data_IF_216085773520
#
_entry.id   IF_216085773520
#
_cell.length_a   1.000
_cell.length_b   1.000
_cell.length_c   1.000
_cell.angle_alpha   90.00
_cell.angle_beta   90.00
_cell.angle_gamma   90.00
#
_symmetry.space_group_name_H-M   'P 1'
#
loop_
_entity.id
_entity.type
_entity.pdbx_description
1 polymer ?
#
# COMPACT_ATOMS: atom_id res chain seq x y z
N UNK A 1 19.52 1.03 -7.99
CA UNK A 1 17.70 0.75 -8.50
C UNK A 1 17.27 -0.86 -7.66
N UNK A 2 15.98 -0.41 -7.02
CA UNK A 2 15.19 -1.14 -5.62
C UNK A 2 14.83 -2.36 -6.76
N UNK A 3 14.69 -3.76 -6.38
CA UNK A 3 14.17 -4.92 -7.11
C UNK A 3 12.78 -4.86 -6.29
N UNK A 4 11.71 -5.47 -7.03
CA UNK A 4 10.09 -5.62 -6.59
C UNK A 4 10.34 -5.73 -4.88
N UNK A 5 11.52 -6.90 -4.29
CA UNK A 5 11.07 -7.14 -3.41
C UNK A 5 11.65 -6.50 -2.49
N UNK A 6 12.86 -5.41 -2.21
CA UNK A 6 12.82 -4.65 -2.15
C UNK A 6 11.76 -3.30 -1.59
N UNK A 7 11.68 -2.98 -2.83
CA UNK A 7 10.39 -1.86 -2.53
C UNK A 7 9.31 -2.63 -1.77
N UNK A 8 8.99 -3.50 -2.10
CA UNK A 8 7.78 -4.00 -1.15
C UNK A 8 8.08 -4.26 0.35
N UNK A 9 9.23 -4.72 0.93
CA UNK A 9 9.93 -4.20 2.43
C UNK A 9 10.18 -2.92 2.55
N UNK A 10 10.46 -2.21 2.06
CA UNK A 10 10.43 -0.73 2.43
C UNK A 10 9.26 -0.19 2.70
N UNK A 11 8.13 -0.21 1.91
CA UNK A 11 6.70 -0.25 1.78
C UNK A 11 6.16 -0.47 3.09
N UNK A 12 6.41 -1.73 2.88
CA UNK A 12 6.05 -2.30 4.13
C UNK A 12 6.33 -2.10 5.76
N UNK A 13 7.88 -1.13 5.81
CA UNK A 13 7.97 -0.77 6.80
C UNK A 13 7.20 0.77 7.14
N UNK A 14 6.63 1.45 6.43
CA UNK A 14 5.99 2.67 6.54
C UNK A 14 4.27 2.85 6.19
N UNK A 15 3.94 1.16 6.20
CA UNK A 15 2.66 0.86 5.83
C UNK A 15 1.46 1.13 6.69
N UNK A 16 1.65 0.99 8.33
CA UNK A 16 1.23 1.69 9.17
C UNK A 16 1.09 2.96 9.22
N UNK A 17 1.67 3.65 9.02
CA UNK A 17 2.06 5.56 9.07
C UNK A 17 1.07 5.79 8.06
N UNK A 18 1.20 5.19 6.52
CA UNK A 18 0.63 5.51 5.63
C UNK A 18 -0.90 5.46 5.27
N UNK A 19 -1.32 3.98 6.15
CA UNK A 19 -2.83 3.89 6.69
C UNK A 19 -3.44 5.04 7.70
N UNK A 20 -2.73 4.72 8.58
CA UNK A 20 -2.89 6.45 9.61
C UNK A 20 -2.96 7.69 9.02
N UNK A 21 -2.43 7.92 8.00
CA UNK A 21 -2.47 9.20 7.35
C UNK A 21 -3.44 9.69 6.28
N UNK A 22 -4.06 8.36 5.70
CA UNK A 22 -5.51 8.31 5.11
C UNK A 22 -6.42 8.24 5.88
N UNK A 23 -6.54 7.30 7.05
CA UNK A 23 -7.98 7.40 7.26
C UNK A 23 -7.85 8.20 8.75
N UNK A 24 -6.53 8.10 9.59
CA UNK A 24 -6.67 9.06 10.96
C UNK A 24 -6.99 7.45 11.88
N UNK A 25 -6.64 6.58 11.25
CA UNK A 25 -6.90 5.44 11.95
C UNK A 25 -5.54 4.44 12.23
N UNK A 26 -5.51 3.21 12.90
CA UNK A 26 -4.61 2.52 12.76
C UNK A 26 -4.98 1.29 11.67
N UNK A 27 -4.21 0.45 11.21
CA UNK A 27 -4.78 -0.79 10.19
C UNK A 27 -5.93 -1.13 9.99
N UNK A 28 -6.53 -1.43 11.42
CA UNK A 28 -7.93 -2.21 11.25
C UNK A 28 -8.36 -1.11 12.86
N UNK A 29 -9.66 -1.18 12.76
CA UNK A 29 -10.69 -1.44 11.41
C UNK A 29 -10.61 -0.69 10.38
N UNK A 30 -11.74 -1.35 9.44
CA UNK A 30 -11.97 -1.02 7.96
C UNK A 30 -12.64 0.35 7.97
N UNK A 31 -12.20 1.25 7.09
CA UNK A 31 -12.69 2.40 6.78
C UNK A 31 -13.57 2.37 4.97
N UNK A 32 -14.43 3.34 5.00
CA UNK A 32 -15.10 3.15 3.61
C UNK A 32 -14.71 4.29 3.29
N UNK A 33 -12.99 4.23 2.48
CA UNK A 33 -12.97 5.30 1.80
C UNK A 33 -13.10 5.16 0.02
N UNK A 34 -12.85 5.46 -0.77
CA UNK A 34 -13.14 5.34 -2.15
C UNK A 34 -12.10 5.91 -3.19
N UNK A 35 -10.87 5.06 -3.58
CA UNK A 35 -10.20 5.23 -4.51
C UNK A 35 -10.51 5.49 -5.76
N UNK A 36 -10.16 5.82 -6.80
CA UNK A 36 -10.66 6.23 -8.04
C UNK A 36 -9.92 5.01 -8.42
N UNK A 37 -11.02 4.11 -9.53
CA UNK A 37 -10.45 2.92 -10.33
C UNK A 37 -8.84 3.21 -11.51
N UNK A 38 -8.46 4.46 -11.34
CA UNK A 38 -7.64 4.90 -12.28
C UNK A 38 -6.19 4.92 -11.22
N UNK A 39 -6.50 5.41 -10.04
CA UNK A 39 -5.36 5.07 -8.73
C UNK A 39 -5.14 3.62 -8.72
N UNK A 40 -6.31 3.12 -8.41
CA UNK A 40 -6.03 1.40 -8.39
C UNK A 40 -5.00 0.72 -9.70
N UNK A 41 -5.30 0.89 -10.27
CA UNK A 41 -4.54 0.43 -11.93
C UNK A 41 -3.55 1.07 -11.70
N UNK A 42 -2.96 2.15 -11.32
CA UNK A 42 -1.48 2.96 -11.78
C UNK A 42 -0.90 2.51 -10.65
N UNK A 43 -1.24 1.86 -9.15
CA UNK A 43 -0.75 1.26 -8.82
C UNK A 43 -0.87 -0.30 -9.16
N UNK A 44 -1.87 -0.95 -9.39
CA UNK A 44 -1.72 -2.60 -9.34
C UNK A 44 -0.45 -2.83 -10.29
N UNK A 45 0.64 -3.44 -9.73
CA UNK A 45 1.44 -4.11 -10.26
C UNK A 45 1.53 -4.78 -9.75
N UNK A 46 1.43 -6.09 -10.20
CA UNK A 46 0.75 -7.72 -9.96
C UNK A 46 1.60 -8.21 -9.17
N UNK A 47 3.19 -7.84 -9.47
CA UNK A 47 3.70 -8.35 -8.98
C UNK A 47 4.88 -8.00 -7.51
N UNK A 48 4.45 -6.60 -7.41
CA UNK A 48 4.54 -5.61 -6.55
C UNK A 48 3.42 -6.17 -5.26
N UNK A 49 2.04 -6.11 -5.64
CA UNK A 49 1.24 -6.27 -4.90
C UNK A 49 1.28 -7.38 -4.20
N UNK A 50 1.73 -8.74 -4.96
CA UNK A 50 1.79 -9.51 -4.68
C UNK A 50 3.42 -10.08 -3.82
N UNK A 51 4.69 -9.34 -3.77
CA UNK A 51 5.41 -9.33 -2.65
C UNK A 51 5.09 -8.67 -1.75
N UNK A 52 4.37 -7.11 -1.96
CA UNK A 52 3.78 -6.61 -0.45
C UNK A 52 2.55 -7.48 0.60
N UNK A 53 1.64 -8.31 -0.29
CA UNK A 53 0.74 -8.66 0.61
C UNK A 53 1.22 -10.23 1.04
N UNK A 54 2.41 -10.76 0.57
CA UNK A 54 3.37 -11.87 1.52
C UNK A 54 3.93 -11.36 2.55
N UNK A 55 4.37 -10.05 2.13
CA UNK A 55 5.32 -9.98 3.81
C UNK A 55 4.33 -9.23 4.62
N UNK A 56 3.07 -8.85 4.37
CA UNK A 56 2.06 -8.45 5.48
C UNK A 56 0.59 -9.38 5.97
N UNK A 57 0.93 -10.28 4.88
CA UNK A 57 0.20 -11.96 5.61
C UNK A 57 -0.82 -11.76 5.32
N UNK A 58 -1.58 -10.98 4.20
CA UNK A 58 -3.14 -10.82 3.91
C UNK A 58 -3.02 -10.15 2.73
N UNK A 59 -4.52 -10.04 2.12
CA UNK A 59 -4.27 -8.92 0.57
C UNK A 59 -4.62 -8.10 1.09
N UNK A 60 -4.85 -6.77 0.12
CA UNK A 60 -4.98 -5.96 0.07
C UNK A 60 -6.54 -5.90 -0.60
N UNK A 61 -7.62 -5.70 0.18
CA UNK A 61 -8.83 -5.81 -0.40
C UNK A 61 -10.15 -4.72 -0.10
N UNK A 62 -9.22 -3.99 0.45
CA UNK A 62 -9.87 -2.75 0.89
C UNK A 62 -9.25 -1.33 -0.26
N UNK A 63 -10.68 -0.18 -0.43
CA UNK A 63 -9.98 1.03 -0.68
C UNK A 63 -9.23 1.93 0.35
N UNK A 64 -9.35 1.62 1.63
CA UNK A 64 -8.58 2.26 2.54
C UNK A 64 -6.60 1.53 2.44
N UNK A 65 -6.58 0.50 2.06
CA UNK A 65 -5.64 -0.17 2.33
C UNK A 65 -4.94 -0.21 0.59
N UNK A 66 -5.78 -0.02 -0.02
CA UNK A 66 -4.95 0.71 -1.32
C UNK A 66 -4.32 2.13 -1.50
N UNK A 67 -5.17 3.05 -0.47
CA UNK A 67 -4.86 4.01 -0.67
C UNK A 67 -3.37 3.76 0.23
N UNK A 68 -3.35 3.60 1.51
CA UNK A 68 -1.78 3.17 2.37
C UNK A 68 -0.82 2.66 1.39
N UNK A 69 -1.40 1.78 0.34
CA UNK A 69 -0.35 0.89 -0.44
C UNK A 69 0.41 1.97 -1.20
N UNK A 70 -0.61 2.87 -2.00
CA UNK A 70 -0.16 4.02 -2.88
C UNK A 70 0.53 4.88 -2.54
N UNK A 71 0.31 5.47 -1.35
CA UNK A 71 0.85 6.54 -0.35
C UNK A 71 2.43 5.98 -0.33
N UNK A 72 1.96 4.77 0.61
CA UNK A 72 3.35 4.02 0.39
C UNK A 72 4.53 3.79 -0.96
N UNK A 73 4.16 3.44 -1.62
CA UNK A 73 4.42 3.11 -3.11
C UNK A 73 4.97 4.34 -3.15
N UNK A 74 4.64 5.66 -2.93
CA UNK A 74 4.64 6.99 -3.98
C UNK A 74 6.13 7.48 -2.98
N UNK A 75 5.86 7.87 -1.48
CA UNK A 75 6.83 7.55 -0.50
C UNK A 75 8.21 7.14 -0.96
N UNK A 76 8.33 5.57 -0.97
CA UNK A 76 9.67 4.35 -1.69
C UNK A 76 10.26 4.88 -2.89
N UNK A 77 9.73 5.47 -3.81
CA UNK A 77 9.99 5.64 -5.51
C UNK A 77 10.71 6.95 -5.36
N UNK A 78 10.06 7.93 -4.42
CA UNK A 78 10.54 9.43 -4.55
C UNK A 78 11.91 9.48 -3.58
N UNK A 79 12.20 8.16 -3.13
CA UNK A 79 13.50 8.69 -2.17
C UNK A 79 14.79 8.59 -3.51
#
# INVERSE_FOLDING_TARGET
MKTIQETAKAMQSIYNDCYYKITGDEPFPKREHYISKGQVLMFEKTDLVREFNSLIGCPIDSSDEFGAFALAYEIVTKQ
#
